data_IF_527140689868
#
_entry.id   IF_527140689868
#
_cell.length_a   1.000
_cell.length_b   1.000
_cell.length_c   1.000
_cell.angle_alpha   90.00
_cell.angle_beta   90.00
_cell.angle_gamma   90.00
#
_symmetry.space_group_name_H-M   'P 1'
#
loop_
_entity.id
_entity.type
_entity.pdbx_description
1 polymer ?
#
# COMPACT_ATOMS: atom_id res chain seq x y z
N UNK A 1 -29.45 -61.34 -38.00
CA UNK A 1 -27.99 -60.62 -38.29
C UNK A 1 -28.14 -59.41 -37.93
N UNK A 2 -26.63 -59.16 -37.61
CA UNK A 2 -26.25 -58.92 -36.08
C UNK A 2 -26.21 -58.20 -35.75
N UNK A 3 -25.90 -57.31 -33.95
CA UNK A 3 -24.99 -57.90 -33.15
C UNK A 3 -24.85 -57.24 -32.16
N UNK A 4 -25.47 -57.51 -30.51
CA UNK A 4 -24.45 -58.11 -29.87
C UNK A 4 -23.79 -56.44 -29.17
N UNK A 5 -24.04 -55.95 -27.75
CA UNK A 5 -23.18 -56.23 -26.85
C UNK A 5 -22.78 -54.44 -26.63
N UNK A 6 -22.56 -54.37 -25.30
CA UNK A 6 -22.77 -53.10 -24.53
C UNK A 6 -20.90 -53.38 -23.94
N UNK A 7 -20.21 -52.43 -23.86
CA UNK A 7 -19.83 -52.01 -22.49
C UNK A 7 -19.76 -50.26 -22.25
N UNK A 8 -19.40 -50.26 -20.83
CA UNK A 8 -19.30 -49.15 -19.90
C UNK A 8 -17.33 -48.19 -20.55
N UNK A 9 -16.94 -47.09 -19.97
CA UNK A 9 -15.92 -46.70 -19.62
C UNK A 9 -15.62 -45.51 -21.17
N UNK A 10 -15.77 -44.27 -21.29
CA UNK A 10 -14.42 -43.43 -21.27
C UNK A 10 -15.41 -41.95 -21.87
N UNK A 11 -15.56 -41.33 -20.81
CA UNK A 11 -15.93 -39.87 -21.13
C UNK A 11 -15.35 -39.47 -19.77
N UNK A 12 -14.23 -38.59 -20.11
CA UNK A 12 -13.54 -37.92 -19.38
C UNK A 12 -14.08 -36.63 -18.61
N UNK A 13 -13.85 -37.27 -17.35
CA UNK A 13 -14.54 -35.95 -16.54
C UNK A 13 -13.43 -34.98 -17.06
N UNK A 14 -13.88 -33.52 -17.44
CA UNK A 14 -12.76 -32.31 -17.92
C UNK A 14 -12.86 -31.80 -16.45
N UNK A 15 -12.50 -32.56 -15.55
CA UNK A 15 -12.19 -31.72 -13.77
C UNK A 15 -11.42 -30.89 -14.60
N UNK A 16 -12.01 -29.03 -15.05
CA UNK A 16 -11.04 -28.23 -14.98
C UNK A 16 -10.27 -27.58 -13.90
N UNK A 17 -10.34 -28.47 -13.22
CA UNK A 17 -9.40 -27.98 -11.71
C UNK A 17 -8.22 -27.17 -11.83
N UNK A 18 -8.80 -25.84 -12.38
CA UNK A 18 -7.45 -24.16 -12.19
C UNK A 18 -6.39 -25.31 -11.97
N UNK A 19 -5.01 -25.79 -12.11
CA UNK A 19 -3.93 -26.32 -11.45
C UNK A 19 -3.08 -25.28 -11.07
N UNK A 20 -3.27 -24.28 -10.55
CA UNK A 20 -2.93 -23.20 -9.94
C UNK A 20 -3.01 -22.60 -8.20
N UNK A 21 -2.15 -22.74 -7.68
CA UNK A 21 -2.22 -22.21 -6.40
C UNK A 21 -2.84 -21.10 -6.32
N UNK A 22 -3.97 -20.60 -5.57
CA UNK A 22 -4.72 -18.81 -5.98
C UNK A 22 -3.97 -17.64 -5.16
N UNK A 23 -4.33 -16.80 -5.76
CA UNK A 23 -3.48 -15.17 -5.71
C UNK A 23 -4.59 -14.22 -5.05
N UNK A 24 -4.40 -13.82 -3.87
CA UNK A 24 -4.85 -13.06 -3.48
C UNK A 24 -4.14 -11.50 -3.35
N UNK A 25 -4.79 -10.51 -3.67
CA UNK A 25 -4.15 -9.10 -4.22
C UNK A 25 -4.82 -8.54 -3.01
N UNK A 26 -4.19 -7.05 -2.01
CA UNK A 26 -4.45 -6.48 -1.22
C UNK A 26 -4.20 -5.63 -1.40
N UNK A 27 -5.09 -4.50 -1.57
CA UNK A 27 -4.98 -2.86 -1.33
C UNK A 27 -6.10 -2.44 -0.89
N UNK A 28 -5.84 -0.89 -0.53
CA UNK A 28 -6.99 -0.17 0.08
C UNK A 28 -7.84 0.66 -0.90
N UNK A 29 -9.00 0.35 -0.41
CA UNK A 29 -10.35 1.07 -0.64
C UNK A 29 -11.24 1.15 0.17
N UNK A 30 -11.95 2.14 0.56
CA UNK A 30 -13.69 2.29 1.52
C UNK A 30 -13.89 1.54 2.77
N UNK A 31 -14.74 2.95 3.85
CA UNK A 31 -14.92 2.27 4.70
C UNK A 31 -14.80 4.29 6.35
N UNK A 32 -15.62 4.86 6.46
CA UNK A 32 -15.62 5.90 7.42
C UNK A 32 -16.79 5.89 8.30
N UNK A 33 -16.30 6.69 9.65
CA UNK A 33 -17.89 7.14 10.18
C UNK A 33 -18.07 8.72 9.87
N UNK A 34 -19.75 8.14 9.11
CA UNK A 34 -20.36 9.36 8.56
C UNK A 34 -20.53 10.51 9.32
N UNK A 35 -20.49 11.80 9.00
CA UNK A 35 -20.92 12.67 8.92
C UNK A 35 -22.12 12.79 8.65
N UNK A 36 -22.33 12.34 7.85
CA UNK A 36 -23.96 12.63 7.37
C UNK A 36 -24.48 11.03 7.26
N UNK A 37 -26.12 10.70 8.06
CA UNK A 37 -26.45 9.55 8.55
C UNK A 37 -27.25 9.09 7.45
N UNK A 38 -27.55 9.53 5.67
CA UNK A 38 -27.76 9.10 4.70
C UNK A 38 -26.95 8.61 3.87
N UNK A 39 -25.92 9.07 3.91
CA UNK A 39 -24.58 8.25 3.16
C UNK A 39 -24.26 6.40 3.47
N UNK A 40 -23.62 5.97 2.61
CA UNK A 40 -23.25 4.81 3.14
C UNK A 40 -21.67 4.39 1.93
N UNK A 41 -20.42 3.82 2.54
CA UNK A 41 -19.27 3.87 2.03
C UNK A 41 -19.68 2.62 2.31
N UNK A 42 -19.24 2.10 0.94
CA UNK A 42 -19.29 0.69 0.63
C UNK A 42 -17.76 0.20 -0.17
N UNK A 43 -17.43 -0.76 0.32
CA UNK A 43 -15.88 -1.55 -0.78
C UNK A 43 -16.82 -2.47 -2.02
N UNK A 44 -16.61 -2.06 -3.00
CA UNK A 44 -17.17 -2.77 -3.72
C UNK A 44 -16.51 -4.60 -3.85
N UNK A 45 -17.42 -5.90 -3.92
CA UNK A 45 -17.04 -6.61 -4.08
C UNK A 45 -17.23 -7.83 -5.38
N UNK A 46 -16.95 -6.67 -6.84
CA UNK A 46 -17.35 -6.96 -7.68
C UNK A 46 -16.02 -7.51 -8.25
N UNK A 47 -16.55 -8.62 -9.26
CA UNK A 47 -15.74 -9.28 -10.04
C UNK A 47 -14.46 -10.12 -9.06
N UNK A 48 -14.87 -10.65 -7.98
CA UNK A 48 -14.13 -11.25 -6.88
C UNK A 48 -13.45 -10.49 -6.04
N UNK A 49 -13.86 -9.10 -5.73
CA UNK A 49 -13.41 -7.74 -5.46
C UNK A 49 -11.56 -7.62 -5.94
N UNK A 50 -11.49 -7.77 -7.32
CA UNK A 50 -11.01 -7.46 -8.45
C UNK A 50 -11.51 -6.34 -8.62
N UNK A 51 -12.25 -5.73 -9.01
CA UNK A 51 -12.72 -4.50 -9.49
C UNK A 51 -12.48 -3.60 -8.72
N UNK A 52 -12.19 -3.63 -7.29
CA UNK A 52 -12.23 -2.25 -6.20
C UNK A 52 -10.46 -2.23 -6.46
N UNK A 53 -9.60 -2.80 -6.81
CA UNK A 53 -8.38 -2.53 -6.96
C UNK A 53 -7.24 -2.09 -8.16
N UNK A 54 -8.21 -2.61 -9.34
CA UNK A 54 -7.92 -2.66 -10.94
C UNK A 54 -7.55 -1.05 -10.98
N UNK A 55 -8.76 -0.39 -11.43
CA UNK A 55 -8.65 1.16 -11.88
C UNK A 55 -9.58 1.72 -10.92
N UNK A 56 -8.91 2.52 -10.05
CA UNK A 56 -9.00 3.54 -9.23
C UNK A 56 -10.20 4.62 -9.42
N UNK A 57 -10.13 5.33 -10.43
CA UNK A 57 -11.19 6.19 -11.14
C UNK A 57 -11.29 5.27 -12.83
N UNK A 58 -13.07 4.08 -12.27
CA UNK A 58 -13.54 3.70 -13.29
C UNK A 58 -14.27 4.21 -14.63
N UNK A 59 -13.99 5.76 -14.28
CA UNK A 59 -15.02 6.72 -15.36
C UNK A 59 -14.54 6.24 -16.80
N UNK A 60 -15.62 6.74 -17.58
CA UNK A 60 -15.33 6.17 -19.41
C UNK A 60 -14.72 7.26 -19.47
N UNK A 61 -14.37 8.52 -19.56
CA UNK A 61 -13.22 9.84 -19.43
C UNK A 61 -11.98 9.13 -19.08
N UNK A 62 -11.42 8.36 -17.97
CA UNK A 62 -10.30 8.39 -17.84
C UNK A 62 -9.65 6.85 -18.89
N UNK A 63 -10.53 6.20 -18.97
CA UNK A 63 -10.04 4.58 -19.89
C UNK A 63 -10.32 5.71 -21.26
N UNK A 64 -10.83 6.40 -21.58
CA UNK A 64 -10.81 6.78 -23.18
C UNK A 64 -9.19 7.56 -23.30
N UNK A 65 -8.79 8.33 -22.40
CA UNK A 65 -7.54 9.37 -22.01
C UNK A 65 -6.45 8.33 -21.98
N UNK A 66 -6.71 6.85 -21.32
CA UNK A 66 -5.76 6.07 -20.76
C UNK A 66 -4.67 6.95 -19.82
N UNK A 67 -5.20 7.52 -18.87
CA UNK A 67 -4.88 8.18 -17.65
C UNK A 67 -4.44 7.22 -16.74
N UNK A 68 -3.35 6.38 -17.12
CA UNK A 68 -2.06 5.54 -16.43
C UNK A 68 -2.19 5.30 -14.56
N UNK A 69 -2.00 6.82 -14.49
CA UNK A 69 -2.10 7.23 -13.15
C UNK A 69 -2.78 6.69 -12.04
N UNK A 70 -3.84 6.39 -12.33
CA UNK A 70 -5.02 5.99 -11.72
C UNK A 70 -5.69 4.30 -12.03
N UNK A 71 -4.65 3.89 -12.94
CA UNK A 71 -4.74 1.93 -13.19
C UNK A 71 -3.80 1.34 -11.93
N UNK A 72 -4.24 0.44 -11.14
CA UNK A 72 -3.34 -0.23 -10.05
C UNK A 72 -2.62 -1.11 -9.76
N UNK A 73 -3.45 -2.23 -9.91
CA UNK A 73 -3.07 -3.89 -10.03
C UNK A 73 -3.04 -3.74 -11.67
N UNK A 74 -3.93 -3.22 -12.50
CA UNK A 74 -4.71 -3.20 -13.55
C UNK A 74 -3.25 -4.25 -14.35
N UNK A 75 -2.16 -4.02 -14.91
CA UNK A 75 -1.42 -4.95 -15.58
C UNK A 75 -1.11 -6.13 -14.84
N UNK A 76 -0.83 -5.93 -13.43
CA UNK A 76 -0.80 -7.56 -12.70
C UNK A 76 -1.51 -8.18 -12.62
N UNK A 77 -3.09 -7.79 -12.87
CA UNK A 77 -4.07 -8.95 -13.26
C UNK A 77 -4.37 -9.26 -14.60
N UNK A 78 -4.01 -8.48 -15.54
CA UNK A 78 -3.60 -9.16 -16.57
C UNK A 78 -2.35 -10.17 -16.76
N UNK A 79 -1.53 -9.78 -16.65
CA UNK A 79 -0.26 -10.46 -16.28
C UNK A 79 -0.56 -11.98 -15.79
N UNK A 80 -1.05 -11.92 -14.68
CA UNK A 80 -1.73 -13.16 -13.84
C UNK A 80 -2.38 -14.24 -14.98
N UNK A 81 -3.59 -13.38 -15.17
CA UNK A 81 -4.27 -13.90 -16.35
C UNK A 81 -3.93 -14.22 -17.88
N UNK A 82 -2.85 -13.93 -18.02
CA UNK A 82 -2.14 -14.17 -18.88
C UNK A 82 -1.31 -15.42 -18.64
N UNK A 83 -0.83 -15.58 -17.43
CA UNK A 83 -0.18 -16.81 -16.52
C UNK A 83 -1.35 -18.01 -16.33
N UNK A 84 -2.11 -17.77 -16.98
CA UNK A 84 -3.51 -19.28 -16.70
C UNK A 84 -4.37 -18.71 -15.30
N UNK A 85 -4.32 -17.86 -14.67
CA UNK A 85 -5.07 -17.37 -13.49
C UNK A 85 -6.22 -17.19 -13.95
N UNK A 86 -7.46 -17.98 -13.25
CA UNK A 86 -8.76 -17.42 -13.37
C UNK A 86 -9.68 -16.88 -12.27
N UNK A 87 -10.35 -15.91 -12.40
CA UNK A 87 -11.10 -14.77 -11.40
C UNK A 87 -11.89 -15.62 -11.29
N UNK A 88 -12.27 -15.54 -9.64
CA UNK A 88 -12.63 -16.11 -8.80
C UNK A 88 -12.67 -17.33 -8.71
N UNK A 89 -11.70 -18.80 -9.35
CA UNK A 89 -11.29 -19.36 -8.88
C UNK A 89 -10.05 -20.03 -8.57
N UNK A 90 -8.64 -18.96 -9.07
CA UNK A 90 -7.46 -18.82 -8.77
C UNK A 90 -6.99 -17.77 -8.31
N UNK A 91 -8.13 -16.35 -9.19
CA UNK A 91 -7.51 -15.11 -8.58
C UNK A 91 -8.52 -14.01 -7.86
N UNK A 92 -8.62 -13.55 -7.00
CA UNK A 92 -9.09 -12.69 -6.39
C UNK A 92 -8.41 -11.35 -5.97
N UNK A 93 -9.36 -10.84 -5.36
CA UNK A 93 -8.63 -8.99 -4.68
C UNK A 93 -9.51 -9.12 -3.51
N UNK A 94 -8.99 -8.06 -2.88
CA UNK A 94 -9.30 -7.59 -1.74
C UNK A 94 -9.21 -5.81 -1.41
N UNK A 95 -10.36 -5.30 -1.60
CA UNK A 95 -10.12 -3.65 -1.05
C UNK A 95 -10.56 -3.68 0.15
N UNK A 96 -10.06 -2.98 0.47
CA UNK A 96 -10.81 -2.74 2.21
C UNK A 96 -10.47 -1.16 2.47
N UNK A 97 -11.22 -0.53 3.41
CA UNK A 97 -11.01 0.77 3.54
C UNK A 97 -9.49 1.09 4.13
N UNK A 98 -8.83 2.41 3.21
CA UNK A 98 -7.42 2.67 4.02
C UNK A 98 -7.46 3.51 4.55
N UNK A 99 -8.87 4.53 5.07
CA UNK A 99 -8.50 5.15 6.49
C UNK A 99 -8.93 4.93 7.42
N UNK A 100 -9.77 3.80 7.84
CA UNK A 100 -9.59 2.63 8.92
C UNK A 100 -8.40 2.25 9.55
N UNK A 101 -8.25 1.73 10.35
CA UNK A 101 -7.15 1.04 11.11
C UNK A 101 -7.16 0.14 10.24
N UNK A 102 -5.80 -0.90 9.86
CA UNK A 102 -5.68 -1.82 9.48
C UNK A 102 -5.67 -3.03 10.16
N UNK A 103 -6.14 -3.02 11.68
CA UNK A 103 -6.31 -4.31 12.84
C UNK A 103 -7.67 -3.67 12.88
N UNK A 104 -8.82 -3.00 12.30
CA UNK A 104 -10.14 -3.26 12.70
C UNK A 104 -10.97 -4.59 12.52
N UNK A 105 -11.66 -4.88 12.90
CA UNK A 105 -12.17 -5.76 13.32
C UNK A 105 -13.11 -6.09 11.89
N UNK A 106 -13.76 -5.51 11.43
CA UNK A 106 -14.37 -4.95 9.94
C UNK A 106 -13.53 -6.05 8.98
N UNK A 107 -11.74 -5.28 8.64
CA UNK A 107 -11.19 -5.48 7.93
C UNK A 107 -10.26 -7.10 8.33
N UNK A 108 -10.08 -7.54 9.48
CA UNK A 108 -9.93 -8.23 9.88
C UNK A 108 -10.67 -9.59 9.78
N UNK A 109 -11.73 -9.41 9.83
CA UNK A 109 -12.68 -10.78 9.18
C UNK A 109 -13.43 -10.62 8.06
N UNK A 110 -12.91 -9.13 6.97
CA UNK A 110 -12.99 -8.96 5.65
C UNK A 110 -11.91 -10.19 5.16
N UNK A 111 -10.88 -9.97 5.68
CA UNK A 111 -9.73 -10.62 5.10
C UNK A 111 -9.80 -12.17 5.61
N UNK A 112 -10.12 -12.67 6.51
CA UNK A 112 -10.58 -14.12 6.91
C UNK A 112 -11.63 -14.65 6.17
N UNK A 113 -12.18 -13.92 5.80
CA UNK A 113 -13.66 -14.39 4.87
C UNK A 113 -13.00 -14.99 3.29
N UNK A 114 -12.15 -13.69 3.23
CA UNK A 114 -11.75 -13.55 1.60
C UNK A 114 -10.74 -14.66 1.76
N UNK A 115 -10.20 -15.08 2.18
CA UNK A 115 -8.79 -15.93 2.02
C UNK A 115 -9.83 -17.21 2.32
N UNK A 116 -10.64 -17.71 3.27
CA UNK A 116 -11.80 -18.77 3.15
C UNK A 116 -12.22 -19.35 1.78
N UNK A 117 -12.81 -18.25 1.15
CA UNK A 117 -13.34 -18.23 0.47
C UNK A 117 -12.99 -18.63 -1.08
N UNK A 118 -11.48 -18.35 -0.86
CA UNK A 118 -10.40 -18.23 -2.23
C UNK A 118 -9.49 -19.86 -1.90
N UNK A 119 -9.72 -20.04 -1.04
CA UNK A 119 -9.00 -21.74 -0.61
C UNK A 119 -10.25 -22.87 -0.84
N UNK A 120 -11.23 -22.46 -0.57
CA UNK A 120 -12.45 -23.19 -0.78
C UNK A 120 -12.43 -23.31 -2.66
N UNK A 121 -12.84 -22.04 -3.44
CA UNK A 121 -12.67 -22.15 -4.65
C UNK A 121 -11.59 -22.36 -5.31
N UNK A 122 -10.33 -22.83 -4.98
CA UNK A 122 -9.09 -23.55 -5.53
C UNK A 122 -9.24 -24.98 -4.73
N UNK A 123 -10.41 -25.66 -4.37
CA UNK A 123 -10.35 -27.08 -4.11
C UNK A 123 -9.31 -26.95 -2.74
N UNK A 124 -8.92 -26.48 -1.91
CA UNK A 124 -8.49 -26.46 -0.75
C UNK A 124 -7.01 -26.20 -0.80
N UNK A 125 -6.22 -25.92 -1.87
CA UNK A 125 -4.97 -25.44 -1.85
C UNK A 125 -4.95 -24.01 -1.22
N UNK A 126 -3.59 -23.84 -0.67
CA UNK A 126 -3.21 -22.79 0.25
C UNK A 126 -2.64 -21.13 -0.71
N UNK A 127 -3.08 -20.30 -0.54
CA UNK A 127 -3.42 -18.98 -0.92
C UNK A 127 -1.77 -18.47 -1.47
N UNK A 128 -0.96 -17.86 -2.38
CA UNK A 128 -0.05 -17.10 -2.51
C UNK A 128 -0.65 -15.50 -2.37
N UNK A 129 -0.72 -14.68 -1.21
CA UNK A 129 -0.70 -13.66 -0.82
C UNK A 129 -0.20 -12.16 -1.71
N UNK A 130 -0.25 -11.27 -2.61
CA UNK A 130 0.48 -10.36 -2.89
C UNK A 130 -0.10 -8.86 -2.38
N UNK A 131 0.81 -8.37 -2.09
CA UNK A 131 0.25 -7.07 -1.21
C UNK A 131 1.09 -5.97 -1.69
N UNK A 132 0.82 -4.52 -1.49
CA UNK A 132 1.30 -3.92 -1.90
C UNK A 132 1.18 -2.70 -0.71
N UNK A 133 1.84 -1.72 -0.48
CA UNK A 133 2.23 -0.57 0.07
C UNK A 133 1.71 -0.88 1.49
N UNK A 134 0.58 0.13 1.99
CA UNK A 134 -0.02 -0.56 3.22
C UNK A 134 -0.66 -1.68 3.61
N UNK A 135 -1.17 -2.10 2.58
CA UNK A 135 -1.95 -3.09 2.38
C UNK A 135 -0.87 -4.51 3.07
N UNK A 136 0.70 -4.47 3.06
CA UNK A 136 1.27 -5.07 3.61
C UNK A 136 1.18 -4.62 5.02
N UNK A 137 1.45 -3.83 5.69
CA UNK A 137 1.04 -3.74 7.19
C UNK A 137 -0.49 -4.13 7.06
N UNK A 138 -1.73 -4.18 6.89
CA UNK A 138 -3.04 -4.90 6.92
C UNK A 138 -2.72 -6.73 7.52
N UNK A 139 -2.10 -7.06 6.01
CA UNK A 139 -1.34 -8.63 6.21
C UNK A 139 -0.38 -8.96 7.26
N UNK A 140 0.35 -7.76 7.89
CA UNK A 140 1.14 -7.81 9.15
C UNK A 140 0.20 -8.04 10.32
N UNK A 141 -0.79 -7.10 10.12
CA UNK A 141 -1.26 -7.12 11.38
C UNK A 141 -2.24 -8.31 11.70
N UNK A 142 -2.97 -8.68 10.57
CA UNK A 142 -4.07 -10.20 9.95
C UNK A 142 -2.77 -11.17 10.87
N UNK A 143 -1.69 -11.78 10.44
CA UNK A 143 -0.81 -12.20 10.86
C UNK A 143 -0.67 -12.53 11.96
N UNK A 144 -0.71 -11.08 13.07
CA UNK A 144 -0.05 -11.11 14.12
C UNK A 144 -1.20 -11.62 14.99
N UNK A 145 -2.58 -10.94 14.32
CA UNK A 145 -3.59 -11.42 15.16
C UNK A 145 -4.59 -12.42 15.29
N UNK A 146 -4.39 -13.00 13.79
CA UNK A 146 -4.65 -14.98 13.30
C UNK A 146 -4.04 -15.86 12.82
N UNK A 147 -2.64 -16.14 13.58
CA UNK A 147 -1.40 -16.63 13.32
C UNK A 147 -1.80 -18.15 12.81
N UNK A 148 -2.73 -18.70 13.44
CA UNK A 148 -3.33 -20.11 12.77
C UNK A 148 -3.77 -19.97 11.91
N UNK A 149 -4.71 -18.99 11.17
CA UNK A 149 -5.23 -18.90 9.93
C UNK A 149 -4.50 -18.24 9.29
N UNK A 150 -3.45 -17.71 9.38
CA UNK A 150 -2.78 -17.54 8.04
C UNK A 150 -1.74 -18.41 7.95
N UNK A 151 -1.50 -19.09 9.23
CA UNK A 151 -0.54 -20.84 8.42
C UNK A 151 -1.39 -21.54 7.54
N UNK A 152 -3.06 -21.43 8.17
CA UNK A 152 -3.33 -22.55 7.41
C UNK A 152 -3.84 -22.33 6.24
N UNK A 153 -4.18 -20.60 5.95
CA UNK A 153 -3.90 -20.51 4.28
C UNK A 153 -3.27 -19.91 3.45
N UNK A 154 -2.37 -19.39 3.87
CA UNK A 154 -1.44 -18.91 3.22
C UNK A 154 -0.44 -19.74 3.34
N UNK A 155 0.11 -19.66 1.93
CA UNK A 155 1.52 -20.86 1.46
C UNK A 155 2.58 -19.70 1.16
N UNK A 156 2.43 -18.35 0.47
CA UNK A 156 3.41 -17.36 0.47
C UNK A 156 2.73 -16.15 0.38
N UNK A 157 3.72 -15.29 1.01
CA UNK A 157 3.42 -13.74 1.22
C UNK A 157 4.63 -13.20 0.45
N UNK A 158 4.13 -12.21 -0.56
CA UNK A 158 5.26 -11.58 -1.74
C UNK A 158 4.64 -9.79 -1.09
N UNK A 159 5.44 -9.62 -0.81
CA UNK A 159 4.87 -7.84 -0.50
C UNK A 159 6.05 -6.83 -1.21
N UNK A 160 5.03 -5.88 -2.01
CA UNK A 160 5.77 -4.87 -2.60
C UNK A 160 5.62 -3.53 -1.93
N UNK A 161 6.51 -2.71 -1.67
CA UNK A 161 6.79 -1.57 -1.11
C UNK A 161 5.83 -0.99 0.20
N UNK A 162 5.57 -1.88 0.81
CA UNK A 162 5.27 -1.91 2.19
C UNK A 162 6.42 -1.02 3.38
N UNK A 163 5.80 0.11 3.66
CA UNK A 163 6.09 0.64 4.78
C UNK A 163 6.37 -0.23 6.21
N UNK A 164 6.77 -0.75 6.42
CA UNK A 164 7.16 -1.79 7.67
C UNK A 164 7.27 -0.74 8.82
N UNK A 165 8.41 0.31 8.41
CA UNK A 165 8.81 1.03 9.61
C UNK A 165 8.36 2.44 9.84
N UNK A 166 7.05 2.67 8.84
CA UNK A 166 6.62 4.25 8.62
C UNK A 166 7.25 4.56 7.03
N UNK A 167 6.38 5.42 6.40
CA UNK A 167 7.14 6.84 5.64
C UNK A 167 7.13 7.67 6.01
N UNK A 168 8.27 8.29 6.58
CA UNK A 168 8.51 9.25 7.69
C UNK A 168 8.21 11.26 7.02
N UNK A 169 8.72 10.99 5.56
CA UNK A 169 8.56 12.38 5.14
C UNK A 169 6.74 12.98 4.73
N UNK A 170 6.37 11.52 3.72
CA UNK A 170 4.95 11.59 3.30
C UNK A 170 4.05 11.89 4.52
N UNK A 171 4.55 10.80 5.55
CA UNK A 171 3.18 11.11 6.72
C UNK A 171 3.27 12.13 7.32
N UNK A 172 4.05 12.40 8.18
CA UNK A 172 4.70 13.89 8.75
C UNK A 172 3.44 14.55 8.09
N UNK A 173 3.77 15.11 7.39
CA UNK A 173 3.31 16.23 6.03
C UNK A 173 2.23 16.19 5.71
N UNK A 174 1.10 14.75 5.78
CA UNK A 174 -0.33 14.32 5.07
C UNK A 174 -0.59 14.35 6.56
N UNK A 175 -0.10 14.72 7.73
CA UNK A 175 -0.69 14.84 9.00
C UNK A 175 -1.07 16.51 8.89
N UNK A 176 0.29 17.04 8.87
CA UNK A 176 0.32 18.82 9.17
C UNK A 176 -0.57 19.60 7.71
N UNK A 177 -0.08 19.64 6.83
CA UNK A 177 -0.23 19.86 5.50
C UNK A 177 -1.00 19.87 4.53
N UNK A 178 -1.19 18.24 4.67
CA UNK A 178 -2.04 17.33 3.42
C UNK A 178 -0.30 16.75 2.30
N UNK A 179 -0.83 16.68 1.47
CA UNK A 179 0.10 15.87 0.88
C UNK A 179 -0.52 15.85 -1.07
N UNK A 180 0.40 16.18 -2.26
CA UNK A 180 -0.40 16.07 -3.43
C UNK A 180 0.56 15.07 -4.11
N UNK A 181 0.08 13.89 -4.80
CA UNK A 181 0.80 12.84 -4.71
C UNK A 181 1.09 13.52 -6.92
N UNK A 182 0.77 14.57 -7.29
CA UNK A 182 1.26 14.81 -8.62
C UNK A 182 1.83 16.35 -8.79
N UNK A 183 2.84 16.62 -8.88
CA UNK A 183 3.29 18.33 -9.69
C UNK A 183 3.03 18.30 -10.47
N UNK A 184 3.11 20.00 -11.08
CA UNK A 184 2.53 20.09 -12.44
C UNK A 184 1.19 19.73 -12.93
N UNK A 185 0.45 20.11 -14.41
CA UNK A 185 -0.26 20.80 -14.75
C UNK A 185 -1.50 19.54 -14.35
N UNK A 186 -1.05 17.94 -14.37
CA UNK A 186 -1.74 16.93 -13.74
C UNK A 186 -2.33 16.91 -12.74
N UNK A 187 -1.87 17.91 -11.71
CA UNK A 187 -1.91 18.05 -10.54
C UNK A 187 -3.34 19.14 -10.11
N UNK A 188 -4.24 19.49 -11.52
CA UNK A 188 -5.38 20.22 -11.33
C UNK A 188 -6.68 18.99 -11.70
N UNK A 189 -5.93 17.66 -11.98
CA UNK A 189 -7.31 16.24 -11.47
C UNK A 189 -7.16 15.64 -10.73
N UNK A 190 -6.25 16.18 -9.70
CA UNK A 190 -6.38 15.78 -7.80
C UNK A 190 -6.43 16.27 -6.88
N UNK A 191 -6.60 15.43 -6.42
CA UNK A 191 -7.12 16.57 -4.95
C UNK A 191 -6.38 17.63 -4.45
N UNK A 192 -6.64 18.72 -3.98
CA UNK A 192 -6.22 19.90 -3.36
C UNK A 192 -5.09 19.63 -2.37
N UNK A 193 -4.17 20.08 -1.68
CA UNK A 193 -3.12 19.80 -0.73
C UNK A 193 -3.85 19.76 0.57
N UNK A 194 -4.69 20.86 0.79
CA UNK A 194 -5.33 21.00 1.87
C UNK A 194 -6.86 20.12 2.01
N UNK A 195 -6.97 19.85 0.90
CA UNK A 195 -8.56 18.80 0.94
C UNK A 195 -7.95 17.27 1.30
N UNK A 196 -6.77 17.04 0.84
CA UNK A 196 -5.83 15.67 1.41
C UNK A 196 -5.72 15.84 2.48
N UNK A 197 -5.32 16.90 3.65
CA UNK A 197 -5.01 17.22 4.49
C UNK A 197 -6.35 16.75 5.51
N UNK A 198 -7.68 17.20 5.46
CA UNK A 198 -8.87 17.28 5.93
C UNK A 198 -9.20 15.92 5.94
N UNK A 199 -9.31 15.06 4.41
CA UNK A 199 -9.03 13.81 4.50
C UNK A 199 -8.98 12.96 5.54
N UNK A 200 -7.36 13.10 5.45
CA UNK A 200 -6.50 12.17 6.07
C UNK A 200 -6.00 12.46 7.83
N UNK A 201 -6.36 13.83 8.31
CA UNK A 201 -6.32 13.73 9.75
C UNK A 201 -6.82 13.28 10.62
N UNK A 202 -7.65 12.38 10.26
CA UNK A 202 -8.54 11.35 11.27
C UNK A 202 -8.87 9.95 10.57
N UNK A 203 -7.74 9.88 9.83
CA UNK A 203 -7.42 8.31 9.06
C UNK A 203 -7.07 7.55 10.02
N UNK A 204 -7.36 6.58 11.24
CA UNK A 204 -6.29 5.72 11.72
C UNK A 204 -4.69 5.10 10.75
N UNK A 205 -5.06 4.53 9.73
CA UNK A 205 -3.98 4.17 8.92
C UNK A 205 -2.95 5.07 8.68
N UNK A 206 -3.10 6.32 8.88
CA UNK A 206 -2.42 6.83 8.44
C UNK A 206 -1.10 7.63 9.89
N UNK A 207 -2.04 7.30 10.75
CA UNK A 207 -1.20 7.60 12.04
C UNK A 207 -0.23 6.27 11.89
N UNK A 208 -0.82 4.92 11.62
CA UNK A 208 -0.02 3.82 11.54
C UNK A 208 0.76 3.55 10.44
N UNK A 209 1.36 4.47 10.14
CA UNK A 209 2.31 4.80 9.23
C UNK A 209 3.57 5.60 9.46
N UNK A 210 3.00 6.47 10.89
CA UNK A 210 3.86 7.45 11.03
C UNK A 210 5.59 6.60 11.52
N UNK A 211 6.59 7.21 11.48
CA UNK A 211 7.85 6.68 11.51
C UNK A 211 8.13 5.79 13.44
N UNK A 212 8.58 5.05 12.86
CA UNK A 212 8.23 4.15 14.44
C UNK A 212 9.87 4.68 15.17
N UNK A 213 9.49 5.03 15.98
CA UNK A 213 10.25 5.82 17.14
C UNK A 213 11.38 4.40 18.08
N UNK A 214 11.04 3.12 17.92
CA UNK A 214 11.50 1.97 18.49
C UNK A 214 12.45 1.02 17.50
N UNK A 215 12.64 1.87 15.88
CA UNK A 215 13.20 1.22 14.72
C UNK A 215 14.50 2.14 14.96
N UNK A 216 15.59 1.24 14.40
CA UNK A 216 17.00 1.68 14.35
C UNK A 216 17.20 1.77 13.35
N UNK A 217 16.64 3.26 13.28
CA UNK A 217 16.89 4.06 11.68
C UNK A 217 18.63 4.70 11.40
N UNK A 218 19.19 4.40 10.46
CA UNK A 218 20.39 4.96 10.38
C UNK A 218 20.52 6.60 10.68
N UNK A 219 19.21 7.13 10.20
CA UNK A 219 19.21 8.36 10.59
C UNK A 219 18.08 8.75 11.19
N UNK A 220 17.79 9.30 12.23
CA UNK A 220 16.26 9.54 13.09
C UNK A 220 15.65 10.66 11.59
N UNK A 221 14.18 10.32 11.52
CA UNK A 221 13.37 10.95 10.61
C UNK A 221 12.87 12.42 11.78
N UNK A 222 13.45 13.33 11.42
CA UNK A 222 12.60 14.39 11.98
C UNK A 222 11.94 15.01 11.14
N UNK A 223 11.36 16.02 11.74
CA UNK A 223 10.14 17.61 11.54
C UNK A 223 11.29 18.66 11.92
N UNK A 224 11.36 19.45 10.96
CA UNK A 224 12.27 20.83 11.14
C UNK A 224 11.00 21.83 11.02
N UNK A 225 11.49 22.99 12.02
CA UNK A 225 10.88 24.50 11.56
C UNK A 225 11.79 25.53 12.08
N UNK A 226 11.75 26.44 11.41
CA UNK A 226 12.29 27.55 11.81
C UNK A 226 11.42 28.28 12.18
N UNK A 227 11.84 28.48 13.50
CA UNK A 227 10.73 29.73 14.39
C UNK A 227 11.55 30.45 14.58
N UNK A 228 10.83 31.37 14.75
CA UNK A 228 11.23 32.91 15.53
C UNK A 228 10.86 33.07 17.45
N UNK A 229 12.62 33.49 17.28
CA UNK A 229 12.69 33.64 18.76
C UNK A 229 13.05 35.05 18.91
N UNK A 230 12.03 35.94 19.75
CA UNK A 230 12.41 36.79 20.60
C UNK A 230 14.16 37.02 21.31
N UNK A 231 14.51 37.55 20.96
CA UNK A 231 15.75 37.92 22.11
C UNK A 231 15.06 38.80 23.18
N UNK A 232 15.28 38.69 24.29
CA UNK A 232 14.70 39.29 25.60
C UNK A 232 15.62 40.78 25.56
N UNK A 233 16.24 40.94 24.74
CA UNK A 233 17.31 42.34 24.32
C UNK A 233 16.50 43.02 23.80
N UNK A 234 16.05 44.57 24.10
CA UNK A 234 15.66 45.62 23.81
C UNK A 234 16.21 45.89 21.35
N UNK A 235 16.75 45.52 20.72
CA UNK A 235 16.97 45.07 20.01
C UNK A 235 16.13 44.28 18.94
N UNK A 236 14.78 44.81 18.20
CA UNK A 236 14.03 44.65 17.42
C UNK A 236 14.29 43.63 16.49
N UNK A 237 15.78 43.15 16.40
CA UNK A 237 15.80 41.61 15.73
C UNK A 237 15.46 40.47 15.73
N UNK A 238 14.08 40.15 15.78
CA UNK A 238 13.47 38.92 15.74
C UNK A 238 15.08 37.96 15.09
N UNK A 239 15.45 36.86 15.67
CA UNK A 239 16.34 36.01 14.51
C UNK A 239 15.64 34.73 14.83
N UNK A 240 15.98 34.10 13.50
CA UNK A 240 14.95 32.59 13.33
C UNK A 240 16.21 31.69 13.31
N UNK A 241 15.63 30.37 14.17
CA UNK A 241 16.14 29.55 14.67
C UNK A 241 15.53 27.97 14.03
N UNK A 242 16.62 27.30 13.77
CA UNK A 242 15.86 26.17 13.15
C UNK A 242 15.76 25.10 14.51
N UNK A 243 15.14 24.59 14.50
CA UNK A 243 14.40 23.62 15.58
C UNK A 243 14.07 22.40 15.33
N UNK A 244 14.69 21.06 15.32
CA UNK A 244 14.46 19.73 14.77
C UNK A 244 13.25 19.33 16.21
N UNK A 245 12.18 17.89 15.53
CA UNK A 245 11.85 17.19 16.41
C UNK A 245 11.70 16.01 16.39
N UNK A 246 12.13 14.87 16.93
CA UNK A 246 12.25 13.56 16.87
C UNK A 246 11.00 13.12 16.49
N UNK A 247 10.54 11.67 16.05
CA UNK A 247 9.46 11.06 16.18
C UNK A 247 8.15 11.30 17.73
N UNK A 248 9.14 11.37 18.67
CA UNK A 248 8.66 11.54 19.38
C UNK A 248 8.27 12.69 20.19
N UNK A 249 8.63 13.69 19.37
CA UNK A 249 8.73 15.05 20.02
C UNK A 249 7.89 15.88 18.78
N UNK A 250 7.81 15.24 18.10
CA UNK A 250 6.92 15.54 16.94
C UNK A 250 5.38 15.80 17.62
N UNK A 251 5.09 14.78 18.46
CA UNK A 251 3.48 14.75 18.92
C UNK A 251 3.22 15.82 19.40
N UNK A 252 4.03 16.60 20.27
CA UNK A 252 3.81 17.88 20.98
C UNK A 252 3.78 19.01 19.56
N UNK A 253 4.34 18.97 18.47
CA UNK A 253 4.48 19.62 17.23
C UNK A 253 2.93 19.69 16.65
N UNK A 254 2.64 18.67 16.65
CA UNK A 254 1.26 18.10 15.31
C UNK A 254 0.06 18.62 16.48
N UNK A 255 -0.02 18.52 17.99
CA UNK A 255 -0.92 19.22 18.62
C UNK A 255 -1.04 20.72 18.82
N UNK A 256 0.24 21.63 18.88
CA UNK A 256 0.16 22.74 18.47
C UNK A 256 -0.31 23.24 16.74
N UNK A 257 0.12 22.59 15.78
CA UNK A 257 0.03 22.37 14.69
C UNK A 257 -1.06 23.01 14.00
N UNK A 258 -1.95 21.44 14.93
CA UNK A 258 -3.61 21.41 14.69
C UNK A 258 -4.36 22.12 15.58
N UNK A 259 -3.91 22.76 16.37
CA UNK A 259 -4.85 23.00 18.07
C UNK A 259 -6.04 23.98 17.36
N UNK A 260 -5.95 24.40 16.54
CA UNK A 260 -7.13 25.77 15.62
C UNK A 260 -7.36 25.20 14.08
N UNK A 261 -7.57 23.72 13.72
CA UNK A 261 -7.24 23.19 12.65
C UNK A 261 -9.16 22.81 12.70
N UNK A 262 -9.84 23.36 11.54
CA UNK A 262 -11.56 23.47 11.22
C UNK A 262 -11.84 22.73 9.75
N UNK A 263 -13.17 21.97 10.04
CA UNK A 263 -13.48 21.60 8.78
C UNK A 263 -15.30 22.49 8.40
N UNK A 264 -15.17 23.40 7.30
CA UNK A 264 -15.97 23.85 7.04
C UNK A 264 -17.00 22.61 6.80
N UNK A 265 -18.18 22.10 6.86
CA UNK A 265 -19.19 21.01 6.43
C UNK A 265 -20.53 22.06 6.73
N UNK A 266 -20.75 21.92 5.07
CA UNK A 266 -22.67 22.75 4.52
C UNK A 266 -22.37 24.26 5.85
N UNK A 267 -21.30 25.04 6.05
CA UNK A 267 -21.39 26.13 6.30
C UNK A 267 -21.30 26.06 8.12
N UNK A 268 -21.00 24.88 8.54
CA UNK A 268 -20.66 24.37 10.14
C UNK A 268 -19.34 24.31 10.18
N UNK A 269 -18.75 24.93 11.31
CA UNK A 269 -17.07 24.04 11.32
C UNK A 269 -17.07 23.49 12.29
N UNK A 270 -16.37 22.52 11.88
CA UNK A 270 -15.89 21.12 12.24
C UNK A 270 -14.33 20.95 13.23
N UNK A 271 -13.83 21.27 14.19
CA UNK A 271 -12.45 21.51 15.17
C UNK A 271 -12.23 19.79 14.55
N UNK A 272 -10.92 19.86 13.77
CA UNK A 272 -9.80 18.61 13.55
C UNK A 272 -8.98 18.61 14.32
N UNK A 273 -8.85 18.29 15.40
CA UNK A 273 -7.85 18.70 16.14
C UNK A 273 -6.51 17.64 15.99
N UNK A 274 -5.57 17.58 16.73
CA UNK A 274 -4.44 16.27 16.80
C UNK A 274 -5.18 15.29 17.46
N UNK A 275 -5.40 14.07 16.76
CA UNK A 275 -6.38 13.20 17.42
C UNK A 275 -5.53 12.40 18.58
N UNK A 276 -5.26 12.35 19.63
CA UNK A 276 -4.82 11.35 21.02
C UNK A 276 -5.23 9.87 20.37
N UNK A 277 -6.64 9.66 20.53
CA UNK A 277 -7.42 8.43 20.33
C UNK A 277 -6.60 7.75 19.69
N UNK A 278 -6.64 8.21 18.31
CA UNK A 278 -6.19 7.83 16.81
C UNK A 278 -4.59 7.08 16.87
N UNK A 279 -3.80 8.23 17.40
CA UNK A 279 -1.98 8.08 17.81
C UNK A 279 -2.35 7.08 19.09
N UNK A 280 -3.24 6.91 20.18
CA UNK A 280 -2.92 5.55 20.82
C UNK A 280 -3.00 4.24 20.51
N UNK A 281 -4.33 4.00 19.25
CA UNK A 281 -4.62 3.10 18.78
C UNK A 281 -3.53 2.23 17.75
N UNK A 282 -3.02 3.48 16.56
CA UNK A 282 -2.16 3.36 16.21
C UNK A 282 -0.55 2.85 16.70
N UNK A 283 -0.51 3.24 18.02
CA UNK A 283 0.64 2.73 18.80
C UNK A 283 0.44 1.31 19.41
N UNK A 284 -0.84 0.38 19.72
CA UNK A 284 -0.59 -0.49 19.90
C UNK A 284 -0.72 -1.39 18.64
N UNK A 285 -1.06 -0.77 17.14
CA UNK A 285 -0.91 -1.70 16.27
C UNK A 285 0.56 -1.35 15.89
N UNK A 286 1.48 -0.15 16.22
CA UNK A 286 2.67 -0.53 16.09
C UNK A 286 3.50 -1.75 17.13
N UNK A 287 2.83 -1.73 18.22
CA UNK A 287 3.21 -2.92 18.99
C UNK A 287 3.05 -3.95 18.52
N UNK A 288 2.28 -4.71 18.18
CA UNK A 288 1.70 -5.83 17.51
C UNK A 288 2.82 -6.17 16.00
N UNK A 289 2.82 -5.24 15.29
CA UNK A 289 3.61 -5.26 14.15
C UNK A 289 4.84 -5.46 14.54
N UNK A 290 5.50 -4.67 15.54
CA UNK A 290 6.96 -5.30 16.20
C UNK A 290 7.25 -6.57 16.76
N UNK A 291 6.15 -7.42 17.21
CA UNK A 291 6.10 -8.83 17.60
C UNK A 291 5.51 -9.76 16.74
N UNK A 292 5.24 -9.08 15.47
CA UNK A 292 4.50 -10.15 14.77
C UNK A 292 5.77 -10.97 14.50
N UNK A 293 5.40 -12.60 13.68
CA UNK A 293 6.17 -13.58 13.85
C UNK A 293 5.64 -14.28 11.88
N UNK A 294 6.89 -14.32 11.13
CA UNK A 294 5.87 -15.56 10.69
C UNK A 294 5.49 -17.03 10.94
N UNK A 295 4.37 -17.58 10.48
CA UNK A 295 4.18 -18.94 10.75
C UNK A 295 5.22 -19.59 9.93
N UNK A 296 5.36 -20.68 10.86
CA UNK A 296 6.36 -22.21 10.08
C UNK A 296 5.55 -22.25 8.87
N UNK A 297 6.41 -22.75 7.70
CA UNK A 297 5.89 -23.29 6.81
C UNK A 297 4.95 -22.31 5.61
N UNK A 298 5.49 -21.03 5.97
CA UNK A 298 5.26 -19.83 4.97
C UNK A 298 6.25 -19.51 4.45
N UNK A 299 6.49 -19.03 3.48
CA UNK A 299 7.65 -18.40 2.59
C UNK A 299 6.99 -17.33 2.41
N UNK A 300 8.08 -15.95 2.71
CA UNK A 300 8.17 -14.46 2.44
C UNK A 300 8.80 -13.97 1.57
N UNK A 301 8.53 -13.31 0.86
CA UNK A 301 9.33 -12.43 -0.41
C UNK A 301 9.29 -11.09 -0.15
N UNK A 302 9.71 -9.98 -0.45
CA UNK A 302 10.10 -9.13 -0.64
C UNK A 302 10.48 -8.00 -1.31
N UNK A 303 9.83 -6.94 -2.18
CA UNK A 303 9.83 -6.13 -2.89
C UNK A 303 10.08 -4.71 -2.55
N UNK A 304 11.09 -3.89 -3.08
CA UNK A 304 11.12 -2.34 -2.20
C UNK A 304 11.93 -1.93 -3.55
N UNK A 305 11.54 -0.32 -3.82
CA UNK A 305 11.89 0.54 -4.54
C UNK A 305 12.88 0.82 -4.21
N UNK A 306 13.93 1.57 -4.63
CA UNK A 306 15.38 2.15 -4.81
C UNK A 306 15.09 2.92 -5.77
N UNK A 307 16.76 4.00 -6.11
CA UNK A 307 16.81 4.76 -6.34
C UNK A 307 16.28 6.11 -7.47
N UNK A 308 15.26 6.24 -6.29
CA UNK A 308 14.44 7.54 -6.42
C UNK A 308 14.49 8.51 -5.12
N UNK A 309 14.69 9.66 -4.88
CA UNK A 309 14.58 10.52 -4.02
C UNK A 309 13.50 10.55 -3.02
N UNK A 310 13.66 9.91 -2.01
CA UNK A 310 12.41 9.60 -1.13
C UNK A 310 12.41 10.55 0.32
N UNK A 311 11.34 11.41 -0.09
CA UNK A 311 11.07 12.31 1.59
C UNK A 311 11.26 11.61 2.79
N UNK A 312 12.24 12.31 3.34
CA UNK A 312 12.30 11.76 4.74
C UNK A 312 12.46 12.35 6.05
N UNK A 313 12.74 13.52 6.10
CA UNK A 313 12.94 14.87 6.50
C UNK A 313 12.04 15.67 6.50
N UNK A 314 11.15 16.35 6.89
CA UNK A 314 10.24 17.85 6.72
C UNK A 314 10.52 18.87 7.45
N UNK A 315 10.75 20.05 6.37
CA UNK A 315 10.94 20.83 6.86
C UNK A 315 9.70 22.29 6.80
N UNK A 316 9.63 23.00 7.69
CA UNK A 316 8.64 24.73 7.66
C UNK A 316 9.42 25.77 8.01
N UNK A 317 8.90 26.71 7.03
CA UNK A 317 9.51 27.85 7.31
C UNK A 317 10.76 28.20 6.60
N UNK A 318 11.50 29.29 6.89
CA UNK A 318 12.90 29.64 6.57
C UNK A 318 13.59 30.63 7.05
N UNK A 319 14.79 30.65 6.70
CA UNK A 319 15.90 31.87 7.89
C UNK A 319 14.71 33.26 7.44
N UNK A 320 14.77 33.14 6.04
CA UNK A 320 13.77 34.96 6.07
C UNK A 320 12.49 34.82 6.53
N UNK A 321 11.46 33.97 6.24
CA UNK A 321 10.22 33.79 6.86
C UNK A 321 10.23 32.80 8.14
N UNK A 322 10.65 32.98 9.44
CA UNK A 322 10.24 32.15 10.31
C UNK A 322 9.00 31.84 10.62
N UNK A 323 8.54 30.76 11.02
CA UNK A 323 7.02 30.49 12.05
C UNK A 323 6.92 30.94 12.84
N UNK A 324 6.34 31.70 13.10
CA UNK A 324 6.07 32.78 14.69
C UNK A 324 5.16 31.94 15.05
N UNK A 325 3.65 31.48 15.02
CA UNK A 325 2.80 30.34 15.45
C UNK A 325 2.64 29.23 14.98
N UNK A 326 2.91 28.11 15.18
CA UNK A 326 3.10 26.45 15.44
C UNK A 326 2.00 26.12 14.47
N UNK A 327 0.79 26.83 14.43
CA UNK A 327 -0.72 26.75 13.37
C UNK A 327 -0.34 27.30 12.31
N UNK A 328 0.50 28.43 11.77
CA UNK A 328 0.80 28.37 10.45
C UNK A 328 1.73 27.46 9.94
N UNK A 329 2.03 26.34 10.23
CA UNK A 329 2.40 25.19 9.41
C UNK A 329 1.62 24.59 8.22
N UNK A 330 0.10 24.36 8.79
CA UNK A 330 -0.73 23.66 8.13
C UNK A 330 -1.28 24.36 6.83
N UNK A 331 -0.52 25.89 6.40
CA UNK A 331 -0.76 26.70 5.32
C UNK A 331 0.35 26.70 4.82
N UNK A 332 1.75 26.34 5.14
CA UNK A 332 2.89 26.53 4.51
C UNK A 332 2.94 25.40 3.48
N UNK A 333 4.80 25.42 3.02
CA UNK A 333 5.08 24.45 1.87
C UNK A 333 6.22 23.76 2.40
N UNK A 334 6.18 22.67 2.81
CA UNK A 334 7.02 21.66 3.12
C UNK A 334 8.17 22.25 2.77
N UNK A 335 9.78 22.09 2.62
CA UNK A 335 10.73 21.46 1.73
C UNK A 335 11.40 19.80 2.05
N UNK A 336 11.56 19.29 1.72
CA UNK A 336 12.16 17.86 2.08
C UNK A 336 13.65 17.68 2.06
N UNK A 337 14.23 16.66 2.67
CA UNK A 337 15.06 16.03 2.98
C UNK A 337 15.01 14.81 2.20
N UNK A 338 15.89 14.18 1.62
CA UNK A 338 15.85 12.50 0.92
C UNK A 338 16.38 11.79 1.11
N UNK A 339 16.14 10.33 1.06
CA UNK A 339 17.26 8.83 1.13
C UNK A 339 16.98 8.28 0.02
N UNK A 340 17.32 7.08 -0.26
CA UNK A 340 17.00 6.57 -1.12
C UNK A 340 15.61 5.55 -1.15
N UNK A 341 14.62 5.70 -1.70
CA UNK A 341 14.05 4.66 -1.81
C UNK A 341 12.33 4.93 -2.73
N UNK A 342 11.48 5.03 -2.92
CA UNK A 342 10.52 4.98 -3.96
C UNK A 342 9.73 6.07 -4.39
N UNK A 343 10.04 7.15 -3.83
CA UNK A 343 9.46 8.31 -3.94
C UNK A 343 8.41 8.53 -2.47
N UNK A 344 8.02 6.90 -1.78
CA UNK A 344 6.94 7.73 -1.10
C UNK A 344 7.58 7.00 0.33
N UNK A 345 8.01 5.69 0.23
CA UNK A 345 8.46 4.82 1.58
C UNK A 345 10.38 4.83 1.36
N UNK A 346 10.89 5.02 2.24
CA UNK A 346 12.26 4.82 2.34
C UNK A 346 12.34 3.38 2.28
N UNK A 347 13.82 3.01 1.09
CA UNK A 347 14.41 1.62 1.09
C UNK A 347 14.71 1.10 2.54
N UNK A 348 15.28 1.81 3.43
CA UNK A 348 15.17 0.43 5.28
C UNK A 348 14.35 1.04 5.43
N UNK A 349 13.03 1.47 5.31
CA UNK A 349 11.50 1.11 6.17
C UNK A 349 11.38 0.08 5.57
N UNK A 350 11.24 -0.46 3.68
CA UNK A 350 10.31 -1.33 3.41
C UNK A 350 11.41 -2.77 3.06
N UNK A 351 12.63 -2.55 3.67
CA UNK A 351 13.11 -3.67 3.83
C UNK A 351 13.11 -4.17 5.27
N UNK A 352 12.85 -2.93 6.06
CA UNK A 352 13.11 -3.47 7.56
C UNK A 352 11.51 -4.59 7.92
N UNK A 353 11.37 -5.61 7.40
CA UNK A 353 9.98 -6.51 7.42
C UNK A 353 10.18 -7.32 8.91
N UNK A 354 11.51 -7.55 9.51
CA UNK A 354 12.00 -8.37 10.16
C UNK A 354 11.34 -9.71 10.69
N UNK A 355 11.48 -10.47 9.27
CA UNK A 355 11.47 -12.05 8.86
C UNK A 355 12.85 -12.01 8.21
N UNK A 356 12.48 -14.10 8.47
CA UNK A 356 13.97 -14.42 6.94
C UNK A 356 13.23 -14.60 5.90
N UNK A 357 13.07 -13.55 5.38
CA UNK A 357 12.29 -13.48 3.75
C UNK A 357 13.34 -14.74 2.59
N UNK A 358 12.82 -15.23 1.82
CA UNK A 358 13.09 -15.96 1.11
C UNK A 358 14.21 -15.09 0.22
N UNK A 359 13.74 -14.31 -0.66
CA UNK A 359 14.26 -13.33 -0.80
C UNK A 359 13.79 -11.90 -0.97
N UNK A 360 14.57 -11.06 -1.02
CA UNK A 360 14.56 -9.22 -0.80
C UNK A 360 15.17 -8.45 -2.21
N UNK A 361 13.99 -8.01 -2.84
CA UNK A 361 15.00 -7.44 -4.00
C UNK A 361 14.23 -5.90 -4.04
N UNK A 362 15.39 -5.34 -4.76
CA UNK A 362 15.60 -4.01 -4.58
C UNK A 362 15.03 -3.67 -5.88
N UNK A 363 14.41 -2.66 -6.57
CA UNK A 363 14.27 -2.29 -7.93
C UNK A 363 13.82 -1.16 -8.09
N UNK A 364 14.95 -0.67 -8.99
CA UNK A 364 14.72 0.78 -9.20
C UNK A 364 13.54 1.45 -10.06
N UNK A 365 12.38 1.91 -9.34
CA UNK A 365 11.37 2.06 -9.91
C UNK A 365 10.47 2.82 -8.59
N UNK A 366 9.22 4.15 -9.47
CA UNK A 366 8.72 4.49 -8.22
C UNK A 366 7.71 3.78 -7.71
N UNK A 367 7.23 4.48 -6.40
CA UNK A 367 6.46 3.47 -5.90
C UNK A 367 5.19 2.80 -6.30
N UNK A 368 4.43 3.64 -7.40
CA UNK A 368 2.82 3.14 -8.10
C UNK A 368 3.41 2.40 -9.16
N UNK A 369 4.55 3.07 -10.07
CA UNK A 369 5.00 2.14 -10.98
C UNK A 369 5.76 0.37 -10.84
N UNK A 370 6.50 0.53 -9.55
CA UNK A 370 6.52 -1.05 -9.31
C UNK A 370 5.38 -2.19 -9.56
N UNK A 371 4.10 -1.83 -9.22
CA UNK A 371 2.97 -2.55 -9.90
C UNK A 371 2.59 -2.86 -11.70
N UNK A 372 3.58 -2.30 -12.14
CA UNK A 372 3.77 -2.50 -13.71
C UNK A 372 5.15 -2.74 -14.09
N UNK A 373 5.78 -3.05 -13.15
CA UNK A 373 7.02 -3.00 -13.39
C UNK A 373 7.24 -4.27 -14.24
N UNK A 374 8.03 -4.64 -15.22
CA UNK A 374 8.66 -6.00 -15.87
C UNK A 374 9.54 -6.97 -15.05
N UNK A 375 10.64 -6.07 -14.27
CA UNK A 375 10.97 -6.40 -13.48
C UNK A 375 10.44 -7.36 -12.36
N UNK A 376 9.35 -6.70 -11.93
CA UNK A 376 8.76 -6.98 -11.04
C UNK A 376 7.71 -8.56 -11.21
N UNK A 377 7.08 -8.26 -12.71
CA UNK A 377 6.52 -9.55 -13.31
C UNK A 377 7.15 -10.28 -13.23
N UNK A 378 8.56 -10.21 -13.25
CA UNK A 378 9.46 -11.87 -13.40
C UNK A 378 9.50 -12.30 -12.49
N UNK A 379 10.01 -11.29 -11.38
CA UNK A 379 9.82 -11.90 -10.04
C UNK A 379 8.62 -12.81 -9.68
N UNK A 380 7.85 -12.16 -9.37
CA UNK A 380 6.26 -12.76 -9.45
C UNK A 380 5.98 -14.34 -9.59
N UNK A 381 6.23 -13.82 -11.27
CA UNK A 381 6.03 -15.05 -12.00
C UNK A 381 7.31 -16.22 -11.67
N UNK A 382 8.87 -16.08 -11.16
CA UNK A 382 9.52 -16.90 -10.38
C UNK A 382 9.26 -17.28 -9.16
N UNK A 383 8.35 -16.67 -8.29
CA UNK A 383 7.91 -17.34 -7.14
C UNK A 383 6.99 -17.79 -7.11
N UNK A 384 5.74 -17.09 -7.95
CA UNK A 384 4.91 -18.50 -8.29
C UNK A 384 5.20 -19.47 -8.92
N UNK A 385 6.12 -19.38 -9.52
CA UNK A 385 6.56 -20.86 -10.49
C UNK A 385 5.59 -21.04 -11.86
N UNK A 386 5.51 -19.51 -12.15
CA UNK A 386 4.50 -19.80 -13.71
C UNK A 386 5.07 -18.74 -14.74
N UNK A 387 4.77 -18.89 -15.81
CA UNK A 387 5.24 -17.90 -17.01
C UNK A 387 3.79 -17.82 -18.17
N UNK A 388 4.57 -17.05 -18.52
CA UNK A 388 3.10 -16.27 -19.66
C UNK A 388 2.75 -17.41 -20.67
N UNK A 389 1.66 -17.72 -20.83
CA UNK A 389 1.35 -18.50 -22.10
C UNK A 389 1.30 -17.75 -23.72
N UNK A 390 1.51 -16.38 -23.70
CA UNK A 390 2.23 -15.91 -24.74
C UNK A 390 3.77 -16.06 -25.18
N UNK A 391 4.90 -16.43 -24.64
CA UNK A 391 6.14 -17.03 -25.06
C UNK A 391 6.30 -18.34 -25.28
N UNK A 392 5.21 -19.08 -25.02
CA UNK A 392 5.55 -20.66 -25.05
C UNK A 392 5.45 -20.98 -26.76
N UNK A 393 4.92 -20.00 -27.22
CA UNK A 393 4.44 -20.43 -28.88
C UNK A 393 5.78 -19.89 -30.07
N UNK A 394 6.78 -19.62 -29.49
CA UNK A 394 7.95 -19.39 -30.12
C UNK A 394 9.01 -20.56 -30.08
N UNK A 395 8.70 -21.61 -29.72
CA UNK A 395 9.87 -22.99 -29.11
C UNK A 395 9.24 -24.07 -29.84
N UNK A 396 9.53 -23.87 -31.22
CA UNK A 396 8.66 -24.95 -31.99
C UNK A 396 9.94 -24.53 -33.06
N UNK A 397 11.30 -24.76 -33.32
CA UNK A 397 12.25 -24.47 -34.01
C UNK A 397 11.79 -25.95 -35.23
N UNK A 398 10.68 -25.84 -36.18
CA UNK A 398 11.11 -26.71 -37.49
C UNK A 398 11.94 -27.52 -37.68
N UNK A 399 12.24 -28.89 -37.40
CA UNK A 399 13.74 -29.66 -38.03
C UNK A 399 13.42 -29.56 -39.27
N UNK A 400 14.22 -29.00 -39.82
CA UNK A 400 14.64 -28.72 -42.08
C UNK A 400 15.50 -29.85 -41.51
N UNK A 401 14.73 -30.86 -41.89
CA UNK A 401 15.41 -32.77 -42.92
C UNK A 401 16.13 -32.02 -44.17
N UNK A 402 17.75 -32.06 -43.52
CA UNK A 402 18.57 -31.79 -44.74
C UNK A 402 18.94 -33.06 -45.91
N UNK A 403 18.12 -32.50 -46.95
CA UNK A 403 18.18 -33.33 -48.23
C UNK A 403 19.91 -33.45 -49.23
N UNK A 404 20.74 -34.35 -48.64
CA UNK A 404 21.62 -34.33 -49.18
C UNK A 404 21.69 -34.36 -50.97
N UNK A 405 21.93 -33.60 -51.65
CA UNK A 405 22.30 -33.32 -53.49
C UNK A 405 23.08 -34.23 -53.59
N UNK A 406 23.10 -35.33 -54.31
CA UNK A 406 24.07 -35.99 -55.56
C UNK A 406 23.62 -35.23 -57.11
#
# INVERSE_FOLDING_TARGET
>A
MPSHICPCFFGSRVTDSADRDPVVLVSGMGYTEELDKNSEIVVPDDDYGLYAIDILDPSLFVKCINLTDVYHFHEMINMLVDCGYKKGTTLFGYGYDFRQSNRIDKLMDGLKAKLETAYKASGGRKINLISHSMGGVLVKCFMALYPDMFSKYVNKWICIACPFQGAPGYINDALLTGVQFIEGFESYFFVKRWTMHQLVVECPSVYEMLPNPLFNWKEVPKICVWRKVSSDDEDDSSTAKLISYDPLESINLFEEALRDNELNYNGKMVSLPFNHAILKWAAGTRELLNKAKLPGGVSFYNIYGTSFDTPFDVCYGSETSPVDDLSEICHSSPEYSFVDGDETVPAESAQADGFDAVERVGVADNHRALLQNDTVFELIQKWLGVSSLKHTKSSRTAKVMDAAVL
#
